data_IF_261618560167
#
_entry.id   IF_261618560167
#
_cell.length_a   1.000
_cell.length_b   1.000
_cell.length_c   1.000
_cell.angle_alpha   90.00
_cell.angle_beta   90.00
_cell.angle_gamma   90.00
#
_symmetry.space_group_name_H-M   'P 1'
#
loop_
_entity.id
_entity.type
_entity.pdbx_description
1 polymer ?
#
# COMPACT_ATOMS: atom_id res chain seq x y z
N UNK A 1 13.44 -6.35 16.00
CA UNK A 1 11.95 -6.26 15.99
C UNK A 1 12.01 -5.36 14.81
N UNK A 2 10.50 -5.99 14.32
CA UNK A 2 10.25 -5.69 12.79
C UNK A 2 8.68 -5.88 12.84
N UNK A 3 7.92 -4.64 12.46
CA UNK A 3 6.57 -5.27 11.62
C UNK A 3 6.46 -5.49 10.36
N UNK A 4 5.93 -5.85 9.20
CA UNK A 4 5.64 -6.50 7.80
C UNK A 4 4.41 -6.12 8.11
N UNK A 5 3.44 -5.75 7.72
CA UNK A 5 1.98 -5.02 6.98
C UNK A 5 1.93 -5.56 5.32
N UNK A 6 1.27 -6.52 5.79
CA UNK A 6 0.98 -7.66 4.25
C UNK A 6 -0.53 -7.06 3.78
N UNK A 7 -1.28 -6.81 4.96
CA UNK A 7 -2.57 -6.29 4.50
C UNK A 7 -3.28 -5.14 5.18
N UNK A 8 -3.73 -4.18 4.53
CA UNK A 8 -5.16 -4.59 3.31
C UNK A 8 -4.46 -3.92 2.05
N UNK A 9 -4.64 -4.44 0.99
CA UNK A 9 -3.96 -4.16 -0.68
C UNK A 9 -4.01 -2.13 -0.42
N UNK A 10 -3.12 -1.55 -1.32
CA UNK A 10 -3.50 -0.65 -1.41
C UNK A 10 -4.71 0.66 -2.09
N UNK A 11 -5.47 -0.36 -2.29
CA UNK A 11 -6.42 0.44 -2.92
C UNK A 11 -7.60 -0.45 -2.51
N UNK A 12 -8.56 0.14 -1.12
CA UNK A 12 -9.81 -0.58 -0.38
C UNK A 12 -11.04 0.03 -0.78
N UNK A 13 -12.19 -1.05 -0.43
CA UNK A 13 -13.34 -0.66 0.21
C UNK A 13 -14.01 -1.47 0.42
N UNK A 14 -14.95 -1.25 1.78
CA UNK A 14 -15.96 -2.03 2.39
C UNK A 14 -14.92 -2.75 3.41
N UNK A 15 -15.57 -3.89 4.14
CA UNK A 15 -14.80 -4.65 4.87
C UNK A 15 -13.37 -5.70 4.44
N UNK A 16 -12.18 -5.12 4.83
CA UNK A 16 -10.93 -5.92 5.29
C UNK A 16 -10.51 -6.35 6.29
N UNK A 17 -9.45 -7.04 6.28
CA UNK A 17 -8.46 -7.10 7.07
C UNK A 17 -6.96 -6.74 7.24
N UNK A 18 -6.70 -6.46 8.16
CA UNK A 18 -5.31 -5.52 8.64
C UNK A 18 -4.75 -6.61 9.36
N UNK A 19 -3.85 -7.03 8.41
CA UNK A 19 -2.37 -7.81 8.13
C UNK A 19 -1.41 -7.67 8.59
N UNK A 20 -0.62 -8.03 10.18
CA UNK A 20 1.23 -7.92 10.00
C UNK A 20 1.52 -9.12 10.34
N UNK A 21 2.86 -9.27 10.05
CA UNK A 21 3.75 -10.20 10.59
C UNK A 21 4.42 -9.44 11.69
N UNK A 22 4.91 -9.45 12.80
CA UNK A 22 5.06 -9.38 13.94
C UNK A 22 6.75 -10.07 14.15
N UNK A 23 8.12 -9.77 14.37
CA UNK A 23 9.30 -10.23 15.11
C UNK A 23 9.56 -9.40 16.06
N UNK A 24 10.16 -10.56 17.21
CA UNK A 24 11.10 -9.63 17.97
C UNK A 24 11.96 -10.52 18.50
N UNK A 25 12.80 -10.41 18.99
CA UNK A 25 14.16 -11.09 20.17
C UNK A 25 13.79 -11.27 21.32
N UNK A 26 12.68 -10.41 22.10
CA UNK A 26 12.32 -10.04 23.28
C UNK A 26 10.66 -10.81 22.96
N UNK A 27 10.38 -12.22 23.05
CA UNK A 27 9.07 -13.05 23.27
C UNK A 27 8.39 -12.73 24.60
N UNK A 28 7.23 -13.18 24.74
CA UNK A 28 6.02 -12.89 23.57
C UNK A 28 5.68 -11.33 23.92
N UNK A 29 5.36 -11.02 22.35
CA UNK A 29 4.11 -9.53 22.17
C UNK A 29 3.43 -9.98 22.92
N UNK A 30 3.40 -8.23 24.15
CA UNK A 30 2.27 -8.63 24.93
C UNK A 30 0.68 -7.88 24.37
N UNK A 31 1.19 -6.95 23.20
CA UNK A 31 0.15 -6.11 22.71
C UNK A 31 0.43 -5.96 21.49
N UNK A 32 -0.37 -6.02 20.40
CA UNK A 32 -0.42 -5.19 18.99
C UNK A 32 -1.65 -4.18 18.66
N UNK A 33 -1.84 -3.19 18.19
CA UNK A 33 -2.52 -2.32 17.86
C UNK A 33 -3.06 -1.87 16.89
N UNK A 34 -3.89 -1.61 16.07
CA UNK A 34 -3.49 -0.96 14.66
C UNK A 34 -4.11 0.74 15.23
N UNK A 35 -3.94 1.55 14.41
CA UNK A 35 -4.78 2.72 14.26
C UNK A 35 -4.87 3.70 12.71
N UNK A 36 -5.91 4.01 12.43
CA UNK A 36 -6.22 4.94 11.24
C UNK A 36 -5.62 6.09 11.24
N UNK A 37 -5.12 6.90 10.80
CA UNK A 37 -4.67 8.59 11.26
C UNK A 37 -4.87 8.58 12.50
N UNK A 38 -5.18 9.27 13.14
CA UNK A 38 -5.51 10.18 14.84
C UNK A 38 -6.83 9.32 15.12
N UNK A 39 -7.50 8.08 14.49
CA UNK A 39 -8.82 7.48 15.39
C UNK A 39 -8.38 6.73 16.70
N UNK A 40 -9.96 5.90 16.51
CA UNK A 40 -8.81 4.67 17.60
C UNK A 40 -8.16 4.07 17.35
N UNK A 41 -7.60 3.31 18.53
CA UNK A 41 -6.17 2.19 18.77
C UNK A 41 -7.59 1.41 18.77
N UNK A 42 -7.09 0.44 18.00
CA UNK A 42 -7.96 -1.03 17.66
C UNK A 42 -6.80 -1.84 18.06
N UNK A 43 -7.27 -3.00 19.00
CA UNK A 43 -6.41 -4.22 19.41
C UNK A 43 -6.24 -5.05 18.00
N UNK A 44 -5.80 -5.91 18.17
CA UNK A 44 -4.99 -7.16 17.02
C UNK A 44 -5.29 -8.67 17.71
N UNK A 45 -5.40 -9.36 17.34
CA UNK A 45 -5.31 -10.50 18.07
C UNK A 45 -4.14 -11.49 17.12
N UNK A 46 -3.37 -12.00 18.32
CA UNK A 46 -2.02 -12.23 18.02
C UNK A 46 -1.96 -13.66 17.49
N UNK A 47 -2.12 -14.35 17.10
CA UNK A 47 -1.23 -16.04 16.75
C UNK A 47 0.13 -15.83 17.13
N UNK A 48 0.70 -17.14 17.63
CA UNK A 48 1.98 -17.18 17.85
C UNK A 48 2.45 -18.08 17.10
N UNK A 49 3.46 -17.46 15.77
CA UNK A 49 4.51 -18.49 14.91
C UNK A 49 5.41 -18.75 15.37
N UNK A 50 6.43 -19.62 14.18
CA UNK A 50 7.57 -20.03 14.95
C UNK A 50 8.62 -19.17 14.87
N UNK A 51 8.73 -18.18 14.00
CA UNK A 51 9.77 -16.96 13.69
C UNK A 51 9.08 -15.61 14.35
N UNK A 52 7.92 -15.64 13.17
CA UNK A 52 6.67 -13.96 13.19
C UNK A 52 5.66 -14.78 13.58
N UNK A 53 5.22 -13.69 14.70
CA UNK A 53 3.70 -13.62 15.07
C UNK A 53 2.74 -13.29 13.73
N UNK A 54 1.83 -13.61 13.75
CA UNK A 54 0.27 -13.06 12.69
C UNK A 54 -0.52 -12.56 13.68
N UNK A 55 -0.55 -11.04 13.08
CA UNK A 55 -1.62 -10.42 13.91
C UNK A 55 -2.69 -10.03 12.83
N UNK A 56 -3.80 -10.06 13.64
CA UNK A 56 -4.85 -9.61 12.45
C UNK A 56 -6.04 -9.00 12.91
N UNK A 57 -6.79 -8.07 12.33
CA UNK A 57 -7.63 -6.84 12.73
C UNK A 57 -8.88 -6.90 11.46
N UNK A 58 -10.10 -7.02 11.97
CA UNK A 58 -11.18 -6.31 10.97
C UNK A 58 -11.09 -4.96 10.83
N UNK A 59 -11.05 -4.34 9.34
CA UNK A 59 -11.54 -3.31 9.62
C UNK A 59 -12.64 -2.23 8.60
N UNK A 60 -13.71 -2.07 9.15
CA UNK A 60 -14.52 -1.60 8.16
C UNK A 60 -14.00 -0.04 7.33
N UNK A 61 -13.93 -0.12 6.18
CA UNK A 61 -13.35 1.23 5.69
C UNK A 61 -14.34 2.07 5.26
N UNK A 62 -15.95 1.89 5.55
CA UNK A 62 -16.73 3.11 5.65
C UNK A 62 -16.93 3.75 6.97
N UNK A 63 -16.23 3.11 7.60
CA UNK A 63 -16.20 4.60 8.95
C UNK A 63 -15.13 5.72 9.01
N UNK A 64 -14.55 5.75 8.23
CA UNK A 64 -13.79 6.77 6.78
C UNK A 64 -14.22 7.61 6.00
N UNK A 65 -13.77 8.79 5.66
CA UNK A 65 -13.74 9.85 4.02
C UNK A 65 -12.88 8.70 2.93
N UNK A 66 -13.61 9.05 2.04
CA UNK A 66 -12.43 8.20 1.07
C UNK A 66 -11.27 9.28 0.51
N UNK A 67 -10.24 8.59 0.65
CA UNK A 67 -8.83 9.23 0.40
C UNK A 67 -7.85 8.66 1.12
N UNK A 68 -6.88 9.15 1.17
CA UNK A 68 -5.49 8.27 1.46
C UNK A 68 -5.43 8.62 3.11
N UNK A 69 -5.30 7.31 3.67
CA UNK A 69 -5.09 7.25 5.21
C UNK A 69 -3.79 6.29 5.45
N UNK A 70 -3.10 6.64 6.65
CA UNK A 70 -2.22 6.11 6.88
C UNK A 70 -2.51 5.16 8.43
N UNK A 71 -2.41 3.87 8.17
CA UNK A 71 -2.14 2.72 8.52
C UNK A 71 -1.11 2.47 9.81
N UNK A 72 -1.40 2.88 11.58
CA UNK A 72 -0.39 2.97 11.96
C UNK A 72 -0.50 1.30 12.59
N UNK A 73 0.50 0.58 12.77
CA UNK A 73 0.25 -0.37 13.56
C UNK A 73 1.47 -0.74 14.54
N UNK A 74 0.98 -0.65 15.98
CA UNK A 74 2.08 -0.59 17.55
C UNK A 74 1.93 -1.98 17.74
N UNK A 75 2.91 -2.31 17.53
CA UNK A 75 3.43 -3.47 18.50
C UNK A 75 4.27 -3.28 20.17
N UNK A 76 4.09 -3.91 21.66
CA UNK A 76 4.64 -4.03 22.56
C UNK A 76 5.48 -5.28 23.03
N UNK A 77 6.68 -5.59 23.26
CA UNK A 77 7.13 -6.59 23.54
C UNK A 77 7.62 -6.38 25.15
N UNK A 78 8.18 -7.36 25.51
CA UNK A 78 8.87 -7.43 27.02
C UNK A 78 9.60 -6.24 27.54
N UNK A 79 10.07 -5.43 26.47
CA UNK A 79 10.95 -4.47 26.78
C UNK A 79 10.46 -3.08 25.85
N UNK A 80 10.11 -2.86 24.84
CA UNK A 80 9.53 -1.45 24.09
C UNK A 80 8.75 -1.88 23.16
N UNK A 81 7.63 -0.52 22.95
CA UNK A 81 7.14 -0.27 22.00
C UNK A 81 7.87 0.16 20.57
N UNK A 82 7.59 -0.74 19.81
CA UNK A 82 8.00 -0.34 18.11
C UNK A 82 6.40 -0.06 17.28
N UNK A 83 6.46 0.86 16.50
CA UNK A 83 5.38 0.91 15.44
C UNK A 83 6.18 0.95 13.65
N UNK A 84 5.25 0.60 13.16
CA UNK A 84 5.35 0.59 11.23
C UNK A 84 4.08 1.07 10.79
N UNK A 85 4.27 2.00 9.50
CA UNK A 85 3.21 2.24 8.95
C UNK A 85 2.66 1.83 7.45
N UNK A 86 1.71 2.19 6.63
CA UNK A 86 1.55 2.10 5.83
C UNK A 86 0.73 3.49 5.27
N UNK A 87 1.09 3.74 4.33
CA UNK A 87 -0.53 4.26 3.30
C UNK A 87 -1.44 3.55 2.48
N UNK A 88 -2.91 3.96 2.24
CA UNK A 88 -3.53 2.99 2.09
C UNK A 88 -4.56 3.73 1.23
N UNK A 89 -5.12 3.71 -0.38
CA UNK A 89 -6.72 4.62 -0.42
C UNK A 89 -7.78 4.02 -0.26
N UNK A 90 -8.76 4.65 0.52
CA UNK A 90 -9.66 4.27 0.49
C UNK A 90 -10.93 4.88 -0.34
N UNK A 91 -11.46 3.91 -1.68
CA UNK A 91 -12.23 4.35 -2.73
C UNK A 91 -12.98 3.65 -3.11
N UNK A 92 -14.89 4.04 -3.13
CA UNK A 92 -15.17 2.77 -4.09
C UNK A 92 -15.05 2.55 -5.29
N UNK A 93 -14.05 3.84 -6.33
CA UNK A 93 -13.53 3.34 -7.62
C UNK A 93 -12.33 2.24 -7.18
N UNK A 94 -12.67 1.56 -8.09
CA UNK A 94 -11.20 0.67 -8.70
C UNK A 94 -10.31 0.99 -9.50
N UNK A 95 -10.75 2.48 -10.33
CA UNK A 95 -9.97 2.69 -11.07
C UNK A 95 -9.15 3.89 -10.66
N UNK A 96 -7.85 4.18 -10.48
CA UNK A 96 -7.48 5.23 -10.09
C UNK A 96 -6.91 6.58 -11.23
N UNK A 97 -6.39 7.45 -10.85
CA UNK A 97 -6.46 8.71 -11.30
C UNK A 97 -4.77 8.92 -11.59
N UNK A 98 -4.35 8.73 -12.88
CA UNK A 98 -2.51 8.66 -13.18
C UNK A 98 -1.82 10.25 -12.86
N UNK A 99 -2.85 10.89 -12.01
CA UNK A 99 -2.46 12.40 -11.35
C UNK A 99 -2.07 11.67 -9.91
N UNK A 100 -3.03 11.02 -9.81
CA UNK A 100 -2.54 10.83 -8.13
C UNK A 100 -1.50 9.64 -8.20
N UNK A 101 -1.25 8.82 -8.97
CA UNK A 101 -0.09 7.69 -8.65
C UNK A 101 1.19 8.17 -8.38
N UNK A 102 1.56 9.19 -9.45
CA UNK A 102 2.76 9.75 -9.07
C UNK A 102 3.07 10.12 -7.44
N UNK A 103 2.35 11.38 -7.19
CA UNK A 103 2.45 11.81 -5.39
C UNK A 103 2.47 10.28 -4.52
N UNK A 104 2.02 9.33 -4.92
CA UNK A 104 1.79 8.28 -3.58
C UNK A 104 2.34 6.85 -4.28
N UNK A 105 3.52 6.32 -5.25
CA UNK A 105 4.10 5.84 -6.13
C UNK A 105 4.41 4.64 -5.28
N UNK A 106 4.94 5.23 -3.96
CA UNK A 106 5.15 4.01 -2.95
C UNK A 106 4.46 2.86 -2.60
N UNK A 107 2.63 3.94 -2.40
CA UNK A 107 2.11 2.99 -1.97
C UNK A 107 1.64 1.94 -2.49
N UNK A 108 1.78 2.15 -4.07
CA UNK A 108 0.96 1.16 -5.34
C UNK A 108 2.14 0.30 -6.01
N UNK A 109 3.48 0.37 -5.34
CA UNK A 109 4.61 -0.15 -6.09
C UNK A 109 4.51 -1.81 -5.97
N UNK A 110 4.69 -2.30 -6.51
CA UNK A 110 4.10 -4.15 -6.57
C UNK A 110 2.92 -4.44 -6.91
N UNK A 111 1.78 -3.44 -6.73
CA UNK A 111 0.83 -4.12 -6.78
C UNK A 111 0.23 -3.63 -8.18
N UNK A 112 -1.15 -4.06 -8.73
CA UNK A 112 -1.82 -4.66 -9.94
C UNK A 112 -2.67 -3.01 -9.72
N UNK A 113 -2.52 -2.01 -10.47
CA UNK A 113 -3.32 -1.00 -10.67
C UNK A 113 -4.37 -0.89 -11.99
N UNK A 114 -5.70 -0.55 -11.69
CA UNK A 114 -6.46 -0.01 -13.18
C UNK A 114 -6.67 1.37 -13.11
N UNK A 115 -6.29 1.38 -14.44
CA UNK A 115 -6.06 2.90 -14.81
C UNK A 115 -7.35 3.45 -16.10
N UNK A 116 -7.43 4.33 -15.87
CA UNK A 116 -8.42 4.46 -17.62
C UNK A 116 -7.78 5.79 -18.00
N UNK A 117 -7.35 5.85 -19.29
CA UNK A 117 -6.77 6.72 -20.25
C UNK A 117 -6.46 6.97 -21.60
N UNK A 118 -6.34 8.14 -22.52
CA UNK A 118 -5.80 7.66 -23.73
C UNK A 118 -4.46 6.93 -24.36
N UNK A 119 -4.06 6.37 -24.58
CA UNK A 119 -2.78 6.01 -24.77
C UNK A 119 -2.06 6.62 -26.30
N UNK A 120 -1.31 6.74 -26.06
CA UNK A 120 -0.26 7.70 -27.18
C UNK A 120 0.56 6.79 -27.52
N UNK A 121 1.19 6.00 -28.56
CA UNK A 121 2.69 5.66 -28.76
C UNK A 121 2.86 6.61 -29.90
N UNK A 122 4.64 6.42 -29.51
CA UNK A 122 5.73 7.22 -30.31
C UNK A 122 7.06 6.02 -30.45
N UNK A 123 7.27 5.71 -31.98
CA UNK A 123 8.50 4.91 -32.20
C UNK A 123 9.77 5.98 -32.72
N UNK A 124 10.66 6.03 -31.72
CA UNK A 124 11.67 6.98 -32.06
C UNK A 124 13.02 5.91 -32.38
N UNK A 125 13.05 6.41 -34.16
CA UNK A 125 14.14 5.29 -34.36
C UNK A 125 15.29 6.22 -34.40
N UNK A 126 16.61 6.52 -34.10
CA UNK A 126 18.01 6.99 -33.68
C UNK A 126 18.79 6.16 -35.08
N UNK A 127 18.58 6.36 -36.06
CA UNK A 127 19.78 5.64 -37.24
C UNK A 127 19.67 3.85 -37.32
N UNK A 128 20.32 3.43 -37.91
CA UNK A 128 20.06 1.69 -38.22
C UNK A 128 21.15 1.28 -37.59
N UNK A 129 21.09 1.52 -36.38
CA UNK A 129 22.50 0.80 -35.44
C UNK A 129 21.38 1.12 -33.62
N UNK A 130 21.10 1.85 -33.20
CA UNK A 130 20.51 2.12 -31.93
C UNK A 130 19.49 1.09 -31.88
N UNK A 131 19.65 0.70 -30.63
CA UNK A 131 17.74 -0.31 -30.06
C UNK A 131 17.00 0.98 -30.08
N UNK A 132 15.92 0.44 -30.71
CA UNK A 132 14.38 1.05 -30.67
C UNK A 132 13.82 1.16 -29.52
N UNK A 133 14.32 2.38 -28.78
CA UNK A 133 12.99 2.86 -27.71
C UNK A 133 11.63 3.18 -28.70
N UNK A 134 11.10 2.27 -27.55
CA UNK A 134 9.50 2.49 -27.52
C UNK A 134 9.11 3.50 -26.91
N UNK A 135 8.27 4.84 -26.98
CA UNK A 135 7.64 6.08 -25.73
C UNK A 135 5.96 4.70 -26.08
N UNK A 136 5.29 4.60 -24.70
CA UNK A 136 4.43 4.26 -24.43
C UNK A 136 3.83 6.07 -23.64
N UNK A 137 3.24 6.46 -24.15
CA UNK A 137 2.07 8.10 -22.83
C UNK A 137 0.47 7.62 -22.69
N UNK A 138 0.40 7.10 -21.20
CA UNK A 138 -0.62 7.16 -20.38
C UNK A 138 -1.44 8.19 -20.35
N UNK A 139 -2.43 9.35 -20.65
CA UNK A 139 -3.08 10.30 -20.53
C UNK A 139 -4.56 10.00 -20.34
N UNK A 140 -4.82 10.92 -18.66
CA UNK A 140 -6.02 11.44 -18.40
C UNK A 140 -6.31 12.95 -18.22
N UNK A 141 -7.01 13.28 -17.78
CA UNK A 141 -7.80 13.91 -17.12
C UNK A 141 -7.08 15.34 -16.26
N UNK A 142 -6.45 14.10 -15.12
CA UNK A 142 -5.52 14.71 -13.92
C UNK A 142 -3.68 14.36 -14.15
N UNK A 143 -3.48 13.49 -15.08
CA UNK A 143 -2.28 13.54 -15.37
C UNK A 143 -1.78 12.39 -16.59
N UNK A 144 -0.47 12.15 -16.72
CA UNK A 144 0.09 11.40 -17.91
C UNK A 144 1.36 10.52 -17.11
N UNK A 145 1.37 9.48 -17.29
CA UNK A 145 2.26 8.08 -17.50
C UNK A 145 3.30 8.02 -18.87
N UNK A 146 4.45 8.22 -18.56
CA UNK A 146 5.64 7.58 -19.72
C UNK A 146 6.29 6.36 -19.30
N UNK A 147 5.92 5.27 -20.44
CA UNK A 147 6.35 4.10 -19.92
C UNK A 147 7.53 3.80 -21.53
N UNK A 148 8.93 4.26 -21.24
CA UNK A 148 10.10 3.96 -22.20
C UNK A 148 10.34 2.20 -21.90
N UNK A 149 10.41 1.80 -23.24
CA UNK A 149 10.75 0.39 -23.34
C UNK A 149 11.98 0.42 -24.39
N UNK A 150 13.12 -0.19 -23.87
CA UNK A 150 14.79 0.28 -24.36
C UNK A 150 14.91 -1.43 -25.26
#
# INVERSE_FOLDING_TARGET
RQINITSPEPLIYGETIVTAQVYTEYPPLQEVRYQIDQGDVIPMKIEKGSLWDITTAIWDTTSVEEGYHTITIKARDQEELFSQQIEVKVSQSEIMPLGELVPHFETYQGHLMNVQGRISFSLKSENSASEKKSIFVIKDETGAAVILVG
#
